data_IF_867854886063
#
_entry.id   IF_867854886063
#
_cell.length_a   1.000
_cell.length_b   1.000
_cell.length_c   1.000
_cell.angle_alpha   90.00
_cell.angle_beta   90.00
_cell.angle_gamma   90.00
#
_symmetry.space_group_name_H-M   'P 1'
#
loop_
_entity.id
_entity.type
_entity.pdbx_description
1 polymer ?
#
# COMPACT_ATOMS: atom_id res chain seq x y z
N UNK A 1 5.07 -14.82 21.10
CA UNK A 1 4.36 -15.64 20.08
C UNK A 1 5.57 -16.93 20.19
N UNK A 2 5.24 -18.24 20.13
CA UNK A 2 6.55 -19.56 19.89
C UNK A 2 6.00 -19.18 18.32
N UNK A 3 7.65 -19.59 17.96
CA UNK A 3 7.75 -19.39 16.81
C UNK A 3 6.89 -20.88 15.92
N UNK A 4 6.00 -20.76 14.94
CA UNK A 4 5.36 -21.98 14.45
C UNK A 4 6.51 -22.63 13.09
N UNK A 5 7.40 -23.10 13.31
CA UNK A 5 8.64 -23.97 12.21
C UNK A 5 8.02 -23.71 10.89
N UNK A 6 6.62 -24.22 10.77
CA UNK A 6 5.69 -24.53 9.78
C UNK A 6 5.83 -23.34 8.83
N UNK A 7 6.05 -22.15 9.69
CA UNK A 7 6.06 -20.75 8.88
C UNK A 7 7.40 -20.22 8.59
N UNK A 8 8.12 -20.73 9.29
CA UNK A 8 9.91 -20.56 9.32
C UNK A 8 10.16 -20.70 7.56
N UNK A 9 9.47 -20.08 6.65
CA UNK A 9 9.70 -20.66 4.96
C UNK A 9 10.77 -19.79 4.71
N UNK A 10 11.45 -20.07 3.24
CA UNK A 10 12.77 -19.78 2.40
C UNK A 10 11.85 -18.21 2.31
N UNK A 11 12.97 -17.11 2.42
CA UNK A 11 12.52 -16.12 1.88
C UNK A 11 12.29 -15.80 0.81
N UNK A 12 12.62 -16.44 -0.64
CA UNK A 12 12.33 -16.60 -2.06
C UNK A 12 10.76 -17.03 -1.81
N UNK A 13 10.44 -17.89 -1.23
CA UNK A 13 9.42 -18.64 -1.08
C UNK A 13 8.05 -17.49 -0.87
N UNK A 14 8.77 -16.69 0.47
CA UNK A 14 7.67 -15.89 0.89
C UNK A 14 7.87 -14.34 -0.47
N UNK A 15 8.74 -14.24 -0.89
CA UNK A 15 8.61 -13.37 -2.14
C UNK A 15 7.72 -13.16 -3.36
N UNK A 16 7.83 -14.78 -3.29
CA UNK A 16 7.19 -14.87 -4.61
C UNK A 16 5.83 -15.23 -4.24
N UNK A 17 5.72 -15.70 -3.41
CA UNK A 17 3.92 -15.87 -3.18
C UNK A 17 3.40 -14.16 -2.81
N UNK A 18 4.28 -13.39 -2.17
CA UNK A 18 3.78 -12.08 -2.22
C UNK A 18 3.34 -11.36 -3.29
N UNK A 19 3.74 -11.45 -4.26
CA UNK A 19 4.14 -10.58 -5.45
C UNK A 19 2.89 -11.32 -6.84
N UNK A 20 2.68 -12.62 -6.46
CA UNK A 20 2.06 -13.75 -7.03
C UNK A 20 0.61 -12.65 -7.52
N UNK A 21 0.71 -12.12 -8.31
CA UNK A 21 -0.63 -10.72 -8.29
C UNK A 21 -1.84 -11.72 -9.67
N UNK A 22 -2.68 -11.91 -9.21
CA UNK A 22 -3.81 -12.44 -10.36
C UNK A 22 -3.87 -11.82 -11.51
N UNK A 23 -3.93 -12.59 -12.42
CA UNK A 23 -3.65 -12.03 -14.15
C UNK A 23 -2.38 -11.80 -14.51
N UNK A 24 -1.41 -11.13 -13.46
CA UNK A 24 -0.36 -10.98 -13.98
C UNK A 24 1.00 -12.83 -14.02
N UNK A 25 0.16 -12.97 -12.94
CA UNK A 25 1.61 -14.36 -12.34
C UNK A 25 0.78 -15.71 -11.69
N UNK A 26 1.33 -16.60 -12.40
CA UNK A 26 0.28 -17.77 -11.52
C UNK A 26 0.72 -18.09 -10.12
N UNK A 27 -0.44 -18.65 -9.41
CA UNK A 27 -0.09 -18.72 -8.10
C UNK A 27 0.70 -19.49 -7.68
N UNK A 28 1.56 -19.42 -6.64
CA UNK A 28 2.95 -19.70 -6.00
C UNK A 28 2.77 -21.15 -5.04
N UNK A 29 3.45 -22.42 -5.49
CA UNK A 29 2.92 -23.14 -4.48
C UNK A 29 4.49 -24.15 -4.30
N UNK A 30 4.75 -24.21 -2.62
CA UNK A 30 5.71 -24.78 -1.70
C UNK A 30 5.49 -25.29 -0.94
N UNK A 31 6.34 -26.36 -0.08
CA UNK A 31 6.06 -27.24 0.88
C UNK A 31 7.40 -26.10 1.72
N UNK A 32 7.23 -26.08 2.83
CA UNK A 32 7.98 -26.55 4.27
C UNK A 32 8.22 -26.91 5.49
N UNK A 33 9.01 -27.53 5.38
CA UNK A 33 9.45 -28.81 7.16
C UNK A 33 8.92 -28.16 8.25
N UNK A 34 8.13 -28.43 8.97
CA UNK A 34 8.44 -28.30 10.63
C UNK A 34 8.92 -29.08 11.41
N UNK A 35 9.34 -28.73 12.95
CA UNK A 35 10.07 -28.89 13.52
C UNK A 35 9.61 -30.60 13.93
N UNK A 36 7.97 -30.85 13.95
CA UNK A 36 7.06 -32.07 14.04
C UNK A 36 7.65 -33.33 12.73
N UNK A 37 8.13 -32.69 11.54
CA UNK A 37 8.85 -33.65 10.56
C UNK A 37 7.66 -33.61 9.69
N UNK A 38 6.93 -32.81 9.86
CA UNK A 38 4.93 -32.53 9.53
C UNK A 38 5.60 -31.43 8.11
N UNK A 39 5.35 -31.90 6.78
CA UNK A 39 5.58 -30.63 6.03
C UNK A 39 3.82 -30.08 5.75
N UNK A 40 4.21 -28.72 6.07
CA UNK A 40 2.65 -27.95 5.65
C UNK A 40 3.24 -27.37 4.11
N UNK A 41 1.95 -27.69 3.12
CA UNK A 41 1.52 -27.39 1.68
C UNK A 41 1.41 -25.72 1.67
N UNK A 42 1.47 -24.56 1.09
CA UNK A 42 1.26 -23.25 1.19
C UNK A 42 0.52 -23.36 -0.42
N UNK A 43 -0.36 -22.41 -0.93
CA UNK A 43 -0.97 -22.18 -1.95
C UNK A 43 -1.13 -20.42 -1.89
N UNK A 44 -0.64 -20.12 -2.68
CA UNK A 44 -0.13 -18.51 -1.87
C UNK A 44 -0.16 -17.73 -3.77
N UNK A 45 -1.13 -16.55 -3.18
CA UNK A 45 -1.63 -15.33 -4.59
C UNK A 45 -0.63 -14.34 -3.58
N UNK A 46 -0.80 -12.85 -4.97
CA UNK A 46 -0.47 -11.68 -4.31
C UNK A 46 -1.37 -11.51 -2.66
N UNK A 47 -0.19 -10.76 -1.95
CA UNK A 47 -0.76 -10.25 -0.40
C UNK A 47 -1.78 -8.98 -0.78
N UNK A 48 -1.74 -7.97 -1.91
CA UNK A 48 -2.43 -7.02 -2.04
C UNK A 48 -3.90 -7.15 -2.07
N UNK A 49 -4.14 -8.31 -2.39
CA UNK A 49 -5.94 -9.20 -2.64
C UNK A 49 -6.12 -9.09 -0.91
N UNK A 50 -5.77 -9.30 0.13
CA UNK A 50 -6.01 -8.97 1.91
C UNK A 50 -5.05 -7.77 2.25
N UNK A 51 -3.95 -7.23 1.79
CA UNK A 51 -3.52 -6.33 2.36
C UNK A 51 -2.42 -5.48 1.60
N UNK A 52 -2.75 -4.92 0.60
CA UNK A 52 -2.23 -3.91 -0.30
C UNK A 52 -1.91 -3.09 0.44
N UNK A 53 -1.97 -2.36 1.31
CA UNK A 53 -1.38 -1.45 2.69
C UNK A 53 -1.22 -2.48 3.80
N UNK A 54 -0.14 -2.55 3.97
CA UNK A 54 0.32 -3.83 4.86
C UNK A 54 0.36 -3.09 6.24
N UNK A 55 0.80 -2.04 6.56
CA UNK A 55 0.55 -0.91 7.30
C UNK A 55 -0.54 -1.44 8.55
N UNK A 56 -1.60 -1.76 8.07
CA UNK A 56 -2.88 -2.23 8.63
C UNK A 56 -2.33 -3.15 9.29
N UNK A 57 -1.46 -4.36 9.11
CA UNK A 57 -1.16 -5.16 10.51
C UNK A 57 -0.81 -4.11 11.79
N UNK A 58 -0.30 -3.12 11.64
CA UNK A 58 0.07 -2.33 12.94
C UNK A 58 -0.92 -2.14 13.62
N UNK A 59 -2.18 -2.49 13.20
CA UNK A 59 -3.94 -2.22 13.91
C UNK A 59 -3.29 -3.59 15.12
N UNK A 60 -2.97 -4.42 15.22
CA UNK A 60 -2.70 -5.11 16.55
C UNK A 60 -1.64 -4.58 17.68
N UNK A 61 -0.91 -3.72 17.01
CA UNK A 61 -0.40 -3.00 18.09
C UNK A 61 -0.64 -1.85 18.63
N UNK A 62 -1.83 -0.73 17.63
CA UNK A 62 -2.49 0.12 17.89
C UNK A 62 -3.43 -0.45 18.42
N UNK A 63 -4.00 -1.21 18.83
CA UNK A 63 -5.27 -1.85 19.56
C UNK A 63 -4.61 -2.23 20.93
N UNK A 64 -3.89 -2.49 21.48
CA UNK A 64 -3.16 -2.50 22.61
C UNK A 64 -2.93 -1.50 23.44
N UNK A 65 -3.05 -1.11 24.61
CA UNK A 65 -2.85 0.53 25.22
C UNK A 65 -1.24 0.69 25.00
N UNK A 66 -0.98 1.58 24.42
CA UNK A 66 0.10 2.03 23.94
C UNK A 66 0.83 3.28 23.73
N UNK A 67 1.43 3.66 24.26
CA UNK A 67 1.96 5.29 24.32
C UNK A 67 2.33 5.96 22.78
N UNK A 68 0.81 6.15 22.25
CA UNK A 68 1.50 6.65 20.92
C UNK A 68 2.48 7.56 20.46
N UNK A 69 3.08 8.23 21.52
CA UNK A 69 3.70 9.45 21.58
C UNK A 69 5.32 8.98 21.35
N UNK A 70 5.57 7.67 21.39
CA UNK A 70 6.61 6.80 21.23
C UNK A 70 6.43 6.07 20.04
N UNK A 71 5.42 5.75 18.75
CA UNK A 71 5.66 5.46 17.98
C UNK A 71 5.46 6.53 16.46
N UNK A 72 6.68 6.30 15.68
CA UNK A 72 7.07 6.94 14.27
C UNK A 72 6.66 5.88 13.18
N UNK A 73 5.23 6.02 12.44
CA UNK A 73 5.19 5.47 11.62
C UNK A 73 5.43 6.08 10.43
N UNK A 74 6.11 5.50 9.24
CA UNK A 74 5.83 5.65 7.76
C UNK A 74 5.65 5.22 7.45
N UNK A 75 4.70 5.12 6.75
CA UNK A 75 3.97 4.49 5.59
C UNK A 75 4.32 4.77 4.12
N UNK A 76 4.74 3.92 2.91
CA UNK A 76 5.19 4.32 1.49
C UNK A 76 4.03 4.18 0.26
N UNK A 77 3.41 4.56 -0.53
CA UNK A 77 2.85 4.20 -1.42
C UNK A 77 3.49 4.15 -2.54
N UNK A 78 3.18 3.31 -3.53
CA UNK A 78 3.71 3.01 -5.19
C UNK A 78 2.89 4.47 -6.06
N UNK A 79 2.52 5.27 -5.58
CA UNK A 79 1.57 5.90 -5.87
C UNK A 79 0.44 5.33 -6.81
N UNK A 80 -1.02 6.44 -7.38
CA UNK A 80 -1.94 6.45 -8.17
C UNK A 80 -1.90 7.00 -9.40
N UNK A 81 -3.13 6.42 -10.47
CA UNK A 81 -3.25 7.38 -11.13
C UNK A 81 -4.65 7.76 -10.96
N UNK A 82 -4.86 8.82 -10.99
CA UNK A 82 -6.24 10.07 -10.47
C UNK A 82 -6.96 9.15 -11.70
N UNK A 83 -8.52 8.91 -10.80
CA UNK A 83 -9.77 8.65 -11.28
C UNK A 83 -9.69 9.32 -13.40
N UNK A 84 -9.82 8.64 -14.04
CA UNK A 84 -10.23 9.57 -15.57
C UNK A 84 -11.68 9.40 -16.03
N UNK A 85 -12.08 9.87 -17.02
CA UNK A 85 -13.23 9.77 -17.59
C UNK A 85 -13.81 7.93 -18.00
N UNK A 86 -12.78 7.05 -18.02
CA UNK A 86 -13.05 5.75 -18.48
C UNK A 86 -14.08 5.19 -17.38
N UNK A 87 -13.70 5.29 -16.49
CA UNK A 87 -14.71 4.80 -15.35
C UNK A 87 -16.00 5.78 -15.09
N UNK A 88 -17.15 5.31 -15.98
CA UNK A 88 -18.56 5.89 -16.15
C UNK A 88 -19.31 5.07 -15.63
N UNK A 89 -20.27 5.07 -14.82
CA UNK A 89 -21.35 4.05 -14.32
C UNK A 89 -22.18 3.71 -15.97
N UNK A 90 -22.86 4.58 -16.44
CA UNK A 90 -23.54 4.58 -17.62
C UNK A 90 -22.84 3.40 -18.94
N UNK A 91 -21.21 3.20 -18.66
CA UNK A 91 -20.31 2.69 -19.74
C UNK A 91 -20.34 1.22 -18.94
N UNK A 92 -20.14 1.71 -17.92
CA UNK A 92 -19.80 0.02 -16.72
C UNK A 92 -21.02 -0.50 -16.95
N UNK A 93 -22.31 -0.21 -16.70
CA UNK A 93 -23.39 -0.96 -16.46
C UNK A 93 -23.78 -1.64 -17.73
N UNK A 94 -22.75 -1.74 -18.79
CA UNK A 94 -22.77 -3.00 -20.31
C UNK A 94 -21.81 -3.45 -20.25
N UNK A 95 -20.89 -3.16 -18.84
CA UNK A 95 -20.09 -4.46 -18.73
C UNK A 95 -20.13 -5.68 -18.50
N UNK A 96 -19.41 -6.78 -19.64
CA UNK A 96 -19.86 -7.97 -18.98
C UNK A 96 -18.49 -8.58 -18.02
N UNK A 97 -18.70 -9.49 -17.45
CA UNK A 97 -17.87 -9.94 -16.10
C UNK A 97 -16.18 -10.22 -16.79
N UNK A 98 -15.72 -10.53 -17.67
CA UNK A 98 -14.81 -9.71 -18.33
C UNK A 98 -13.76 -8.63 -18.50
N UNK A 99 -14.64 -7.68 -18.84
CA UNK A 99 -14.14 -6.66 -18.45
C UNK A 99 -14.55 -5.77 -17.08
N UNK A 100 -15.42 -6.46 -15.81
CA UNK A 100 -15.35 -6.19 -14.55
C UNK A 100 -13.62 -6.80 -13.75
N UNK A 101 -13.54 -7.71 -14.41
CA UNK A 101 -11.77 -8.06 -13.65
C UNK A 101 -10.86 -7.19 -13.32
N UNK A 102 -10.23 -6.49 -14.37
CA UNK A 102 -9.30 -5.16 -14.04
C UNK A 102 -9.99 -4.07 -13.24
N UNK A 103 -10.96 -3.69 -13.77
CA UNK A 103 -11.72 -2.61 -12.53
C UNK A 103 -12.00 -2.93 -10.96
N UNK A 104 -12.75 -4.04 -11.17
CA UNK A 104 -12.88 -4.71 -9.80
C UNK A 104 -11.59 -5.22 -8.78
N UNK A 105 -10.30 -5.25 -9.24
CA UNK A 105 -9.59 -5.63 -8.52
C UNK A 105 -8.52 -4.31 -7.96
N UNK A 106 -8.71 -3.10 -9.10
CA UNK A 106 -8.14 -1.74 -8.69
C UNK A 106 -8.75 -0.68 -7.70
N UNK A 107 -10.27 -1.07 -7.72
CA UNK A 107 -11.00 -0.25 -7.12
C UNK A 107 -10.88 -1.24 -5.49
N UNK A 108 -11.36 -2.37 -5.51
CA UNK A 108 -10.77 -3.00 -3.84
C UNK A 108 -9.25 -2.96 -3.91
N UNK A 109 -8.10 -2.74 -4.12
CA UNK A 109 -6.96 -2.55 -3.79
C UNK A 109 -7.03 -1.00 -3.55
N UNK A 110 -6.92 -0.18 -4.09
CA UNK A 110 -7.12 1.43 -4.29
C UNK A 110 -7.70 1.54 -3.44
N UNK A 111 -8.91 0.79 -3.01
CA UNK A 111 -10.18 0.97 -1.91
C UNK A 111 -9.44 0.72 -0.26
N UNK A 112 -8.77 -0.27 -0.47
CA UNK A 112 -8.72 -1.01 0.75
C UNK A 112 -7.03 0.24 1.11
N UNK A 113 -6.45 0.44 0.13
CA UNK A 113 -4.94 1.21 0.94
C UNK A 113 -5.90 2.80 1.93
N UNK A 114 -6.55 3.77 0.77
CA UNK A 114 -7.29 4.49 1.36
C UNK A 114 -7.74 4.25 2.73
N UNK A 115 -8.77 3.37 2.87
CA UNK A 115 -9.23 2.95 3.81
C UNK A 115 -8.27 2.85 5.28
N UNK A 116 -7.00 2.27 4.94
CA UNK A 116 -5.74 1.69 5.84
C UNK A 116 -5.16 3.19 6.31
N UNK A 117 -5.00 4.53 5.13
CA UNK A 117 -5.20 5.51 5.62
C UNK A 117 -5.81 6.51 6.38
N UNK A 118 -6.83 6.51 5.97
CA UNK A 118 -7.73 7.21 6.71
C UNK A 118 -7.90 6.51 8.39
N UNK A 119 -7.87 5.31 8.30
CA UNK A 119 -8.10 4.52 9.69
C UNK A 119 -7.00 4.75 10.57
N UNK A 120 -5.57 4.57 10.30
CA UNK A 120 -4.28 5.37 10.80
C UNK A 120 -4.60 6.92 11.22
N UNK A 121 -4.41 7.54 9.80
CA UNK A 121 -4.79 9.10 10.38
C UNK A 121 -6.10 9.20 11.44
N UNK A 122 -6.60 8.82 11.40
CA UNK A 122 -7.95 8.54 12.60
C UNK A 122 -8.06 8.35 13.58
N UNK A 123 -6.55 7.53 14.02
CA UNK A 123 -6.45 6.81 15.00
C UNK A 123 -5.14 7.51 15.78
N UNK A 124 -4.55 7.99 15.43
CA UNK A 124 -3.43 9.23 15.56
C UNK A 124 -3.59 10.19 16.34
N UNK A 125 -4.55 10.89 15.34
CA UNK A 125 -5.61 12.17 15.43
C UNK A 125 -5.83 11.92 16.52
N UNK A 126 -7.16 10.82 17.04
CA UNK A 126 -7.55 10.66 18.36
C UNK A 126 -6.69 10.40 19.49
N UNK A 127 -5.39 10.09 19.17
CA UNK A 127 -4.41 9.78 20.79
C UNK A 127 -3.50 11.09 21.06
N UNK A 128 -3.16 11.53 19.75
CA UNK A 128 -2.35 12.62 20.12
C UNK A 128 -2.82 14.00 19.44
N UNK A 129 -4.56 14.22 19.35
CA UNK A 129 -4.60 15.82 18.51
C UNK A 129 -4.08 16.29 17.60
N UNK A 130 -4.01 17.15 17.68
CA UNK A 130 -3.34 17.90 16.66
C UNK A 130 -2.13 17.35 16.12
N UNK A 131 -1.44 17.17 16.99
CA UNK A 131 0.39 16.84 16.81
C UNK A 131 0.28 15.54 16.30
N UNK A 132 -0.55 14.81 16.13
CA UNK A 132 -0.29 13.41 15.57
C UNK A 132 0.49 13.29 13.89
N UNK A 133 0.98 14.18 13.60
CA UNK A 133 1.40 14.52 12.21
C UNK A 133 2.94 14.40 12.18
N UNK A 134 3.52 14.40 13.67
CA UNK A 134 4.29 14.11 14.09
C UNK A 134 4.95 12.89 14.15
N UNK A 135 3.80 11.93 14.02
CA UNK A 135 4.29 10.64 14.69
C UNK A 135 3.47 9.92 13.61
N UNK A 136 2.60 10.15 12.39
CA UNK A 136 2.38 9.07 11.13
C UNK A 136 2.73 9.96 10.04
N UNK A 137 4.04 9.56 9.06
CA UNK A 137 3.61 9.94 7.77
C UNK A 137 3.44 9.17 6.68
N UNK A 138 2.69 9.84 5.79
CA UNK A 138 2.13 8.58 4.79
C UNK A 138 3.22 10.10 3.40
N UNK A 139 4.17 9.14 2.56
CA UNK A 139 4.42 9.31 1.54
C UNK A 139 3.51 8.89 0.39
N UNK A 140 2.86 9.41 -0.35
CA UNK A 140 2.04 8.89 -1.50
C UNK A 140 1.98 9.91 -3.03
N UNK A 141 2.29 9.36 -3.87
CA UNK A 141 1.92 10.28 -5.36
C UNK A 141 0.13 10.14 -5.96
N UNK A 142 0.24 11.56 -6.61
CA UNK A 142 -1.71 11.08 -7.63
C UNK A 142 -1.02 11.26 -9.22
N UNK A 143 0.26 11.67 -9.36
CA UNK A 143 0.94 11.75 -10.31
C UNK A 143 1.71 10.78 -11.55
N UNK A 144 0.98 9.25 -10.79
CA UNK A 144 1.29 8.26 -12.02
C UNK A 144 0.39 8.28 -13.35
N UNK A 145 0.82 8.79 -14.25
CA UNK A 145 -0.02 8.69 -15.83
C UNK A 145 0.83 7.68 -16.63
N UNK A 146 -0.15 6.89 -18.08
CA UNK A 146 0.44 6.21 -19.21
C UNK A 146 2.16 5.44 -18.29
N UNK A 147 2.92 5.19 -19.18
CA UNK A 147 3.38 3.76 -18.41
C UNK A 147 4.12 3.96 -17.12
N UNK A 148 3.85 4.87 -16.65
CA UNK A 148 4.25 5.16 -15.24
C UNK A 148 3.06 4.15 -14.09
N UNK A 149 2.04 4.65 -14.69
CA UNK A 149 0.97 3.84 -13.99
C UNK A 149 0.48 2.28 -14.18
N UNK A 150 1.38 1.60 -15.07
CA UNK A 150 1.14 0.30 -15.12
C UNK A 150 2.27 -0.17 -14.37
N UNK A 151 2.21 -1.49 -13.80
CA UNK A 151 2.72 -2.08 -12.86
C UNK A 151 3.53 -3.26 -13.30
N UNK A 152 3.37 -3.78 -14.45
CA UNK A 152 3.61 -4.46 -15.55
C UNK A 152 5.17 -3.69 -16.31
N UNK A 153 4.99 -2.44 -15.99
CA UNK A 153 5.80 -1.80 -17.15
C UNK A 153 7.58 -1.80 -16.95
N UNK A 154 8.53 -2.91 -16.80
CA UNK A 154 10.11 -2.76 -16.56
C UNK A 154 10.73 -2.26 -17.83
N UNK A 155 10.30 -1.12 -18.58
CA UNK A 155 11.12 -0.96 -19.29
C UNK A 155 12.41 0.27 -19.18
N UNK A 156 13.26 0.40 -18.95
CA UNK A 156 14.52 1.25 -19.05
C UNK A 156 14.23 3.12 -18.14
N UNK A 157 13.32 3.37 -19.39
CA UNK A 157 12.65 4.85 -19.59
C UNK A 157 11.73 4.97 -18.16
N UNK A 158 10.98 3.97 -18.26
CA UNK A 158 9.83 4.05 -17.54
C UNK A 158 10.75 4.08 -15.92
N UNK A 159 11.27 3.17 -15.60
CA UNK A 159 12.38 2.96 -14.37
C UNK A 159 12.73 4.11 -13.58
N UNK A 160 13.43 5.00 -15.02
CA UNK A 160 14.50 6.17 -14.47
C UNK A 160 13.21 7.44 -14.55
N UNK A 161 11.80 7.20 -15.43
CA UNK A 161 11.06 8.18 -14.69
C UNK A 161 10.68 8.14 -13.50
N UNK A 162 9.94 6.82 -12.87
CA UNK A 162 9.16 6.85 -11.57
C UNK A 162 10.74 6.76 -10.51
N UNK A 163 11.82 6.80 -10.93
CA UNK A 163 12.86 7.26 -10.25
C UNK A 163 12.59 8.89 -9.83
N UNK A 164 12.82 9.15 -10.94
CA UNK A 164 13.18 10.55 -11.27
C UNK A 164 11.48 11.65 -10.14
N UNK A 165 10.55 11.12 -10.35
CA UNK A 165 9.34 10.99 -10.03
C UNK A 165 9.73 11.07 -8.28
N UNK A 166 10.29 10.13 -8.02
CA UNK A 166 10.42 9.97 -6.60
C UNK A 166 11.28 10.35 -5.89
N UNK A 167 12.58 10.96 -6.79
CA UNK A 167 13.31 12.23 -5.98
C UNK A 167 12.65 13.61 -6.46
N UNK A 168 11.59 14.04 -7.11
CA UNK A 168 11.14 15.30 -6.97
C UNK A 168 10.31 15.36 -5.57
N UNK A 169 9.46 14.14 -5.62
CA UNK A 169 8.50 14.03 -4.20
C UNK A 169 9.28 14.45 -2.69
N UNK A 170 10.54 14.27 -2.54
CA UNK A 170 11.52 14.72 -1.55
C UNK A 170 11.24 16.05 -1.46
N UNK A 171 11.19 17.08 -2.49
CA UNK A 171 11.47 18.41 -2.43
C UNK A 171 9.94 19.15 -2.50
N UNK A 172 9.01 18.07 -2.15
CA UNK A 172 7.58 18.59 -1.89
C UNK A 172 7.47 18.60 -1.02
N UNK A 173 6.07 19.95 -0.21
CA UNK A 173 5.84 19.61 1.03
C UNK A 173 4.81 18.00 1.49
N UNK A 174 4.96 17.87 2.75
CA UNK A 174 4.39 16.76 3.14
C UNK A 174 2.66 16.80 2.18
N UNK A 175 2.21 15.55 1.77
CA UNK A 175 0.49 15.74 1.35
C UNK A 175 -0.23 14.90 2.13
N UNK A 176 -1.31 15.00 2.79
CA UNK A 176 -2.37 14.38 3.59
C UNK A 176 -3.94 14.19 2.65
N UNK A 177 -4.05 13.27 2.92
CA UNK A 177 -5.51 12.69 2.40
C UNK A 177 -6.21 13.74 3.23
N UNK A 178 -7.13 14.12 2.83
CA UNK A 178 -8.35 15.20 2.76
C UNK A 178 -9.84 13.85 3.28
N UNK A 179 -9.57 14.32 4.78
CA UNK A 179 -10.83 13.19 4.82
C UNK A 179 -12.31 13.27 4.97
N UNK A 180 -12.37 14.82 3.83
CA UNK A 180 -13.73 14.83 3.56
C UNK A 180 -14.30 14.91 2.10
N UNK A 181 -12.92 15.54 1.35
CA UNK A 181 -12.65 14.83 -0.13
C UNK A 181 -11.82 13.66 -1.00
N UNK A 182 -11.04 12.88 0.05
CA UNK A 182 -10.46 11.57 -0.73
C UNK A 182 -9.53 12.31 -0.90
N UNK A 183 -9.08 13.42 -1.46
CA UNK A 183 -7.78 14.03 -2.46
C UNK A 183 -6.43 13.99 -2.07
N UNK A 184 -5.27 13.91 -2.12
CA UNK A 184 -3.97 14.51 -1.56
C UNK A 184 -4.02 15.86 -1.63
N UNK A 185 -3.85 16.00 0.14
CA UNK A 185 -3.32 17.97 -0.30
C UNK A 185 -2.17 18.10 0.28
N UNK A 186 -1.12 19.17 -0.55
CA UNK A 186 -0.41 19.06 0.45
C UNK A 186 0.28 20.29 1.58
N UNK A 187 0.21 20.38 2.55
CA UNK A 187 0.41 20.95 3.69
C UNK A 187 1.60 22.28 3.75
N UNK A 188 0.87 23.10 3.09
CA UNK A 188 1.03 24.41 2.88
C UNK A 188 1.79 24.95 4.28
N UNK A 189 3.02 25.42 4.12
CA UNK A 189 4.04 25.82 5.18
C UNK A 189 4.51 24.83 5.97
N UNK A 190 4.60 23.97 5.71
CA UNK A 190 4.68 22.82 5.98
C UNK A 190 5.98 21.87 5.86
N UNK A 191 6.64 20.80 6.60
CA UNK A 191 7.78 20.46 6.31
C UNK A 191 7.60 19.71 4.54
N UNK A 192 9.15 19.60 4.02
CA UNK A 192 9.01 18.79 2.96
C UNK A 192 9.26 17.53 3.29
N UNK A 193 8.75 16.22 2.55
CA UNK A 193 8.98 15.02 2.18
C UNK A 193 10.70 14.75 3.35
N UNK A 194 11.56 15.12 2.82
CA UNK A 194 12.88 15.19 2.83
C UNK A 194 12.68 15.67 4.26
N UNK A 195 12.46 16.06 4.96
CA UNK A 195 12.95 16.96 6.26
C UNK A 195 11.85 16.67 6.90
N UNK A 196 10.44 16.06 6.77
CA UNK A 196 10.21 15.12 7.72
C UNK A 196 10.64 13.61 7.86
N UNK A 197 11.21 12.93 7.13
CA UNK A 197 12.05 12.32 7.36
C UNK A 197 13.34 11.95 7.68
N UNK A 198 13.65 13.05 8.16
CA UNK A 198 15.43 13.23 9.00
C UNK A 198 14.32 13.72 10.41
N UNK A 199 13.68 13.63 11.20
CA UNK A 199 13.23 14.58 12.58
C UNK A 199 13.35 13.00 13.47
#
# INVERSE_FOLDING_TARGET
>A
MKTNSSLDAKLSDICIGTSAAPTYLPPYYFKNKADNGIDKEFNLIDGGIFANNPVSYIYIYIYKPNDYTKIFLVSLGTGFQKPNEEYDARKAAHWGALNWISPSMEFALDGSQDLVDYHLASVFHSQLGHNYHRNYLRIQTDQLAGRMAQMDCALEDNLKNLENLAQSMLKHNVTRLNLDTFKLQSILGGPTNAEALTR
#
